data_IF_629738603494
#
_entry.id   IF_629738603494
#
_cell.length_a   1.000
_cell.length_b   1.000
_cell.length_c   1.000
_cell.angle_alpha   90.00
_cell.angle_beta   90.00
_cell.angle_gamma   90.00
#
_symmetry.space_group_name_H-M   'P 1'
#
loop_
_entity.id
_entity.type
_entity.pdbx_description
1 polymer ?
#
# COMPACT_ATOMS: atom_id res chain seq x y z
N UNK A 1 -5.13 16.49 2.42
CA UNK A 1 -5.61 15.52 1.30
C UNK A 1 -4.43 15.13 0.33
N UNK A 2 -3.54 13.54 0.77
CA UNK A 2 -2.68 13.16 0.01
C UNK A 2 -3.10 12.57 -1.39
N UNK A 3 -3.00 12.87 -2.11
CA UNK A 3 -3.28 12.39 -3.72
C UNK A 3 -1.98 11.56 -4.24
N UNK A 4 -2.28 10.23 -4.58
CA UNK A 4 -1.04 9.33 -4.73
C UNK A 4 -0.95 9.42 -6.55
N UNK A 5 -0.35 9.61 -7.15
CA UNK A 5 0.09 9.66 -8.79
C UNK A 5 0.77 8.64 -9.31
N UNK A 6 -0.21 8.12 -10.64
CA UNK A 6 0.54 6.91 -11.08
C UNK A 6 1.56 7.25 -11.99
N UNK A 7 1.88 8.68 -12.08
CA UNK A 7 2.79 9.06 -13.32
C UNK A 7 4.32 8.95 -12.39
N UNK A 8 5.65 8.56 -13.35
CA UNK A 8 6.81 9.14 -13.13
C UNK A 8 7.29 10.42 -12.76
N UNK A 9 6.69 11.06 -13.37
CA UNK A 9 7.06 12.60 -12.96
C UNK A 9 6.73 13.42 -11.54
N UNK A 10 6.85 12.91 -10.17
CA UNK A 10 6.77 13.17 -9.29
C UNK A 10 8.05 12.77 -8.90
N UNK A 11 9.10 12.30 -9.15
CA UNK A 11 10.96 12.04 -8.82
C UNK A 11 10.92 13.19 -8.36
N UNK A 12 10.92 14.40 -9.01
CA UNK A 12 11.55 15.61 -8.49
C UNK A 12 11.21 16.31 -7.12
N UNK A 13 10.46 16.20 -6.54
CA UNK A 13 9.60 16.86 -5.25
C UNK A 13 10.05 17.10 -4.39
N UNK A 14 10.70 15.94 -3.90
CA UNK A 14 11.66 15.22 -2.72
C UNK A 14 13.54 15.25 -2.67
N UNK A 15 13.88 16.65 -3.36
CA UNK A 15 15.06 16.91 -3.20
C UNK A 15 15.02 18.08 -2.36
N UNK A 16 14.59 18.34 -0.95
CA UNK A 16 14.92 19.21 -0.06
C UNK A 16 15.33 18.51 1.46
N UNK A 17 16.48 18.93 1.30
CA UNK A 17 17.14 18.52 2.92
C UNK A 17 16.48 18.43 4.03
N UNK A 18 15.80 17.33 4.18
CA UNK A 18 15.04 16.57 5.02
C UNK A 18 15.82 15.80 6.55
N UNK A 19 16.92 16.71 7.22
CA UNK A 19 17.72 15.99 7.97
C UNK A 19 16.38 15.07 8.60
N UNK A 20 16.29 14.18 8.69
CA UNK A 20 15.80 13.23 9.10
C UNK A 20 16.46 12.82 10.50
N UNK A 21 15.91 13.21 11.65
CA UNK A 21 16.14 13.00 13.50
C UNK A 21 16.28 11.59 13.09
N UNK A 22 17.51 10.98 13.82
CA UNK A 22 17.39 9.55 13.96
C UNK A 22 16.29 9.08 14.81
N UNK A 23 15.79 9.82 15.86
CA UNK A 23 14.68 9.60 16.81
C UNK A 23 13.59 9.46 16.53
N UNK A 24 13.17 10.27 15.10
CA UNK A 24 11.65 9.85 14.39
C UNK A 24 11.71 8.75 13.72
N UNK A 25 13.11 8.06 12.95
CA UNK A 25 12.99 6.29 12.66
C UNK A 25 12.35 5.33 13.71
N UNK A 26 12.50 6.00 14.85
CA UNK A 26 12.48 4.76 16.34
C UNK A 26 10.95 4.87 16.51
N UNK A 27 9.54 5.40 15.67
CA UNK A 27 8.29 5.23 15.59
C UNK A 27 7.98 4.01 14.51
N UNK A 28 8.52 2.63 15.38
CA UNK A 28 7.91 1.67 14.76
C UNK A 28 6.27 2.04 14.58
N UNK A 29 6.41 2.05 12.95
CA UNK A 29 5.08 2.11 12.54
C UNK A 29 4.18 0.97 12.45
N UNK A 30 5.01 -0.27 12.78
CA UNK A 30 4.59 -1.40 13.17
C UNK A 30 4.26 -1.81 15.00
N UNK A 31 4.52 -1.11 15.44
CA UNK A 31 4.14 -1.07 16.91
C UNK A 31 2.77 -0.71 17.32
N UNK A 32 2.18 0.13 16.16
CA UNK A 32 1.04 0.65 16.61
C UNK A 32 -0.23 -0.45 16.27
N UNK A 33 -0.12 -1.63 15.46
CA UNK A 33 -0.74 -2.51 14.76
C UNK A 33 -0.97 -3.57 15.35
N UNK A 34 -0.71 -3.43 17.06
CA UNK A 34 -0.87 -4.92 17.68
C UNK A 34 -2.00 -4.14 18.69
N UNK A 35 -2.95 -3.33 18.53
CA UNK A 35 -3.64 -2.43 19.69
C UNK A 35 -4.82 -3.17 18.67
N UNK A 36 -6.30 -4.03 19.08
CA UNK A 36 -7.13 -4.28 18.42
C UNK A 36 -8.01 -3.07 18.44
N UNK A 37 -7.97 -2.33 17.30
CA UNK A 37 -8.44 -1.33 17.24
C UNK A 37 -9.74 -1.85 17.03
N UNK A 38 -11.12 -1.80 17.71
CA UNK A 38 -12.52 -2.02 17.21
C UNK A 38 -12.36 -0.82 15.98
N UNK A 39 -11.87 -1.61 14.53
CA UNK A 39 -11.89 -1.17 13.81
C UNK A 39 -13.57 -0.86 13.27
N UNK A 40 -14.35 -0.12 12.98
CA UNK A 40 -15.57 0.48 12.95
C UNK A 40 -15.85 0.11 11.57
N UNK A 41 -16.59 -0.81 11.47
CA UNK A 41 -17.01 -1.44 9.95
C UNK A 41 -17.33 -0.56 9.28
N UNK A 42 -17.15 0.14 8.11
CA UNK A 42 -18.26 1.13 7.41
C UNK A 42 -19.14 0.00 6.60
N UNK A 43 -21.04 0.25 6.34
CA UNK A 43 -21.26 -0.40 5.67
C UNK A 43 -20.93 0.07 3.75
N UNK A 44 -21.81 -0.58 2.87
CA UNK A 44 -21.51 -0.51 1.91
C UNK A 44 -21.97 1.14 0.91
N UNK A 45 -23.34 1.36 2.02
CA UNK A 45 -24.19 2.88 1.68
C UNK A 45 -23.36 3.93 2.29
N UNK A 46 -22.31 3.72 3.40
CA UNK A 46 -21.53 4.78 3.91
C UNK A 46 -20.23 5.33 3.48
N UNK A 47 -19.80 3.83 2.24
CA UNK A 47 -18.38 4.31 1.72
C UNK A 47 -18.87 4.26 0.43
N UNK A 48 -19.93 4.53 -0.55
CA UNK A 48 -20.48 4.99 -1.49
C UNK A 48 -20.20 6.59 -1.70
N UNK A 49 -21.41 6.81 -0.16
CA UNK A 49 -21.50 8.37 0.22
C UNK A 49 -19.94 8.99 0.07
N UNK A 50 -18.74 8.40 1.04
CA UNK A 50 -17.87 8.80 1.15
C UNK A 50 -16.64 8.91 -0.32
N UNK A 51 -17.09 8.31 -1.30
CA UNK A 51 -16.59 8.05 -2.45
C UNK A 51 -17.07 9.51 -3.64
N UNK A 52 -18.84 9.57 -3.21
CA UNK A 52 -19.51 10.30 -3.92
C UNK A 52 -18.91 11.63 -3.28
N UNK A 53 -18.74 12.06 -1.87
CA UNK A 53 -18.44 13.22 -1.47
C UNK A 53 -17.17 13.76 -1.68
N UNK A 54 -16.40 12.70 -1.88
CA UNK A 54 -15.08 12.92 -2.27
C UNK A 54 -14.65 12.78 -3.62
N UNK A 55 -15.78 12.55 -4.52
CA UNK A 55 -15.34 12.68 -6.03
C UNK A 55 -14.47 11.56 -6.25
N UNK A 56 -14.83 10.39 -5.97
CA UNK A 56 -13.77 9.10 -5.96
C UNK A 56 -14.30 8.44 -7.05
N UNK A 57 -13.86 8.56 -8.24
CA UNK A 57 -14.37 8.19 -9.37
C UNK A 57 -13.22 7.00 -10.70
N UNK A 58 -13.43 5.70 -10.92
CA UNK A 58 -12.42 5.38 -11.73
C UNK A 58 -12.26 5.75 -13.03
N UNK A 59 -13.65 6.28 -13.64
CA UNK A 59 -12.86 7.03 -15.18
C UNK A 59 -11.97 8.27 -14.78
N UNK A 60 -12.26 8.92 -13.50
CA UNK A 60 -11.20 10.09 -13.30
C UNK A 60 -9.43 9.75 -13.48
N UNK A 61 -9.59 8.17 -12.71
CA UNK A 61 -8.62 7.88 -11.99
C UNK A 61 -7.82 7.54 -13.61
N UNK A 62 -8.53 6.65 -14.74
CA UNK A 62 -8.14 6.02 -16.08
C UNK A 62 -7.57 7.56 -16.54
N UNK A 63 -8.11 8.46 -16.34
CA UNK A 63 -7.72 9.72 -17.34
C UNK A 63 -6.71 10.42 -17.00
N UNK A 64 -6.88 10.76 -15.29
CA UNK A 64 -6.21 11.70 -14.88
C UNK A 64 -4.99 10.59 -14.06
N UNK A 65 -4.70 9.55 -13.85
CA UNK A 65 -4.03 8.90 -13.08
C UNK A 65 -4.08 9.31 -11.83
N UNK A 66 -4.70 10.03 -11.07
CA UNK A 66 -4.93 10.54 -9.41
C UNK A 66 -5.68 9.94 -8.86
N UNK A 67 -5.17 9.17 -7.83
CA UNK A 67 -6.09 8.43 -7.18
C UNK A 67 -6.61 9.18 -5.62
N UNK A 68 -7.62 9.11 -4.86
CA UNK A 68 -7.56 9.78 -3.80
C UNK A 68 -7.52 8.66 -2.47
N UNK A 69 -6.54 9.25 -1.22
CA UNK A 69 -5.77 8.09 -0.81
C UNK A 69 -7.29 7.65 0.43
N UNK A 70 -8.49 7.51 0.00
CA UNK A 70 -9.51 6.56 1.14
C UNK A 70 -9.10 5.14 1.16
N UNK A 71 -8.20 5.14 1.81
CA UNK A 71 -8.29 3.75 2.62
C UNK A 71 -8.84 3.11 3.37
N UNK A 72 -9.41 1.88 3.34
CA UNK A 72 -10.61 1.66 3.98
C UNK A 72 -9.88 -0.46 4.61
N UNK A 73 -9.95 -0.56 6.23
CA UNK A 73 -9.18 -1.16 6.96
C UNK A 73 -10.14 -2.30 6.64
N UNK A 74 -11.18 -2.93 6.17
CA UNK A 74 -12.23 -3.99 5.79
C UNK A 74 -13.24 -3.48 4.72
N UNK A 75 -13.50 -4.40 4.30
CA UNK A 75 -14.45 -4.56 3.05
C UNK A 75 -15.70 -4.92 3.93
N UNK A 76 -16.76 -3.70 3.43
CA UNK A 76 -18.36 -4.17 3.66
C UNK A 76 -19.27 -5.47 3.57
N UNK A 77 -19.76 -5.97 4.20
CA UNK A 77 -20.14 -7.54 3.89
C UNK A 77 -21.34 -7.49 3.05
N UNK A 78 -21.53 -5.85 2.97
CA UNK A 78 -22.90 -5.89 1.88
C UNK A 78 -22.83 -5.53 0.14
N UNK A 79 -21.22 -5.91 0.39
CA UNK A 79 -20.35 -6.41 -1.58
C UNK A 79 -21.46 -7.15 -2.20
N UNK A 80 -21.57 -8.26 -1.38
CA UNK A 80 -21.86 -9.76 -2.15
C UNK A 80 -23.28 -9.27 -2.21
N UNK A 81 -23.94 -8.60 -2.13
CA UNK A 81 -25.32 -8.20 -2.07
C UNK A 81 -25.52 -7.26 -3.42
N UNK A 82 -24.33 -6.93 -3.99
CA UNK A 82 -24.78 -5.97 -5.09
C UNK A 82 -24.94 -7.11 -6.42
N UNK A 83 -26.27 -6.88 -6.75
CA UNK A 83 -26.68 -7.47 -7.56
C UNK A 83 -25.90 -7.48 -9.13
N UNK A 84 -25.58 -6.00 -9.62
CA UNK A 84 -25.24 -5.98 -10.75
C UNK A 84 -23.29 -5.61 -10.81
N UNK A 85 -22.96 -7.15 -11.74
CA UNK A 85 -21.61 -7.80 -11.79
C UNK A 85 -20.98 -6.19 -11.76
N UNK A 86 -21.28 -5.44 -12.95
CA UNK A 86 -20.20 -4.55 -13.21
C UNK A 86 -20.13 -3.26 -11.93
N UNK A 87 -21.26 -3.09 -11.45
CA UNK A 87 -21.06 -1.92 -9.91
C UNK A 87 -20.67 -3.00 -8.95
N UNK A 88 -20.65 -4.33 -8.88
CA UNK A 88 -19.70 -5.02 -8.10
C UNK A 88 -18.49 -5.06 -8.18
N UNK A 89 -17.81 -5.25 -9.24
CA UNK A 89 -16.13 -5.17 -9.70
C UNK A 89 -15.75 -3.81 -9.13
N UNK A 90 -16.29 -2.43 -10.30
CA UNK A 90 -16.13 -1.16 -9.70
C UNK A 90 -15.66 -1.13 -8.38
N UNK A 91 -16.94 -1.29 -7.43
CA UNK A 91 -16.88 -0.92 -6.32
C UNK A 91 -15.56 -1.83 -5.55
N UNK A 92 -15.44 -2.97 -5.94
CA UNK A 92 -14.01 -3.88 -5.40
C UNK A 92 -13.03 -2.96 -5.36
N UNK A 93 -12.51 -2.42 -7.08
CA UNK A 93 -11.56 -1.90 -7.77
C UNK A 93 -11.56 -0.53 -6.84
N UNK A 94 -12.36 0.05 -6.35
CA UNK A 94 -12.48 1.33 -5.81
C UNK A 94 -11.53 1.29 -4.14
N UNK A 95 -12.31 -0.10 -3.34
CA UNK A 95 -11.55 -0.21 -2.58
C UNK A 95 -10.16 -0.72 -1.96
N UNK A 96 -9.85 -1.37 -3.18
CA UNK A 96 -8.55 -2.43 -3.14
C UNK A 96 -7.45 -1.58 -3.18
N UNK A 97 -7.94 -0.53 -4.83
CA UNK A 97 -6.93 0.22 -5.10
C UNK A 97 -5.83 1.29 -4.06
N UNK A 98 -6.51 1.76 -3.89
CA UNK A 98 -5.58 3.14 -2.88
C UNK A 98 -4.97 2.27 -1.72
N UNK A 99 -5.23 0.98 -1.25
CA UNK A 99 -4.75 0.14 -0.58
C UNK A 99 -2.99 -0.65 -1.25
N UNK A 100 -3.33 -0.96 -2.39
CA UNK A 100 -2.28 -1.16 -3.36
C UNK A 100 -1.45 -0.21 -3.37
N UNK A 101 -1.62 0.43 -3.59
CA UNK A 101 -1.03 1.96 -4.23
C UNK A 101 -0.39 2.26 -3.12
N UNK A 102 -0.89 2.20 -1.61
CA UNK A 102 -0.07 2.52 -0.03
C UNK A 102 1.15 1.71 0.02
N UNK A 103 0.58 0.44 -0.38
CA UNK A 103 1.42 -0.62 -0.04
C UNK A 103 2.74 -0.48 -1.21
N UNK A 104 2.73 -0.25 -2.37
CA UNK A 104 3.65 -0.01 -3.31
C UNK A 104 4.14 1.14 -3.05
N UNK A 105 3.92 2.35 -2.56
CA UNK A 105 4.97 3.82 -1.65
C UNK A 105 5.64 3.11 -0.78
N UNK A 106 4.91 1.94 0.34
CA UNK A 106 5.72 1.58 1.17
C UNK A 106 6.88 0.85 0.87
N UNK A 107 6.52 0.51 -0.09
CA UNK A 107 7.74 -0.55 -0.92
C UNK A 107 8.73 0.35 -1.04
N UNK A 108 8.40 1.15 -2.09
CA UNK A 108 9.44 2.27 -2.38
C UNK A 108 10.17 3.34 -1.49
N UNK A 109 9.64 3.54 -0.55
CA UNK A 109 10.44 3.89 0.59
C UNK A 109 11.32 2.75 0.90
N UNK A 110 11.07 1.72 1.49
CA UNK A 110 12.21 0.69 1.75
C UNK A 110 12.82 0.72 1.14
N UNK A 111 12.78 0.31 -0.13
CA UNK A 111 13.66 -0.07 -1.39
C UNK A 111 14.73 1.45 -1.10
N UNK A 112 14.20 2.57 -1.25
CA UNK A 112 14.77 3.65 -1.03
C UNK A 112 16.13 3.47 -0.09
N UNK A 113 15.86 3.14 1.17
CA UNK A 113 16.05 2.71 2.35
C UNK A 113 17.29 2.02 2.14
N UNK A 114 16.46 0.73 1.68
CA UNK A 114 18.08 -0.02 1.51
C UNK A 114 18.58 0.49 0.89
N UNK A 115 18.92 0.72 -0.46
CA UNK A 115 19.93 1.63 -1.67
C UNK A 115 20.83 2.64 -0.41
N UNK A 116 20.50 3.18 0.16
CA UNK A 116 20.83 4.12 1.41
C UNK A 116 22.03 3.47 2.10
N UNK A 117 21.29 2.27 2.59
CA UNK A 117 22.10 1.42 3.49
C UNK A 117 23.24 0.35 2.75
N UNK A 118 23.16 0.19 1.75
CA UNK A 118 23.99 -0.82 0.76
C UNK A 118 25.12 0.24 0.40
N UNK A 119 25.20 1.68 -0.18
CA UNK A 119 26.17 2.59 -0.26
C UNK A 119 26.87 3.05 0.42
N UNK A 120 26.86 2.52 1.77
CA UNK A 120 27.69 2.97 3.00
C UNK A 120 28.45 2.20 3.27
N UNK A 121 29.80 2.29 3.25
CA UNK A 121 31.14 1.19 4.03
C UNK A 121 30.93 0.94 5.27
N UNK A 122 29.77 1.03 6.38
CA UNK A 122 29.85 0.38 7.59
C UNK A 122 28.01 0.94 7.89
N UNK A 123 27.78 0.04 8.21
CA UNK A 123 26.31 0.37 8.06
C UNK A 123 26.40 -0.40 10.12
N UNK A 124 25.30 0.64 10.86
CA UNK A 124 24.69 0.76 12.44
C UNK A 124 24.06 -0.53 12.73
N UNK A 125 24.38 -0.59 13.62
CA UNK A 125 23.64 -2.24 14.46
C UNK A 125 21.90 -1.98 14.12
N UNK A 126 21.09 -0.75 14.12
CA UNK A 126 19.62 -0.20 13.71
C UNK A 126 19.74 -0.81 12.37
N UNK A 127 20.29 -0.94 11.34
CA UNK A 127 20.21 -0.94 10.12
C UNK A 127 20.63 -2.29 9.67
N UNK A 128 21.80 -2.96 10.79
CA UNK A 128 21.55 -4.30 10.40
C UNK A 128 20.33 -5.14 10.63
N UNK A 129 19.65 -4.81 11.79
CA UNK A 129 18.59 -5.37 12.69
C UNK A 129 17.25 -4.86 11.07
N UNK A 130 17.34 -3.88 10.62
CA UNK A 130 16.38 -3.69 9.77
C UNK A 130 16.63 -4.65 8.74
N UNK A 131 17.84 -4.49 8.40
CA UNK A 131 18.38 -5.68 6.61
C UNK A 131 17.67 -7.31 7.12
N UNK A 132 17.94 -7.70 8.54
CA UNK A 132 17.59 -8.90 8.76
C UNK A 132 15.94 -9.32 8.65
N UNK A 133 15.11 -8.12 9.50
CA UNK A 133 13.94 -7.84 9.04
C UNK A 133 13.31 -8.24 8.16
N UNK A 134 14.17 -7.54 7.20
CA UNK A 134 13.67 -7.75 5.85
C UNK A 134 13.86 -8.94 4.69
N UNK A 135 14.83 -9.71 5.14
CA UNK A 135 15.06 -10.93 4.41
C UNK A 135 14.47 -12.12 5.00
N UNK A 136 14.13 -11.43 6.68
CA UNK A 136 12.69 -12.84 6.72
C UNK A 136 11.65 -12.41 5.97
N UNK A 137 11.27 -11.15 5.85
CA UNK A 137 10.35 -10.43 5.49
C UNK A 137 10.19 -11.14 3.92
N UNK A 138 11.22 -11.28 3.25
CA UNK A 138 10.82 -11.52 1.86
C UNK A 138 11.32 -12.57 1.93
N UNK A 139 11.07 -13.85 2.59
CA UNK A 139 12.00 -15.02 2.64
C UNK A 139 13.48 -15.47 1.96
N UNK A 140 14.19 -14.69 2.49
CA UNK A 140 15.34 -15.01 2.14
C UNK A 140 16.66 -15.72 3.17
N UNK A 141 16.55 -17.07 3.78
CA UNK A 141 17.30 -17.22 4.78
C UNK A 141 18.30 -17.38 4.59
N UNK A 142 19.13 -17.09 3.21
CA UNK A 142 20.49 -17.08 2.75
C UNK A 142 20.59 -15.91 3.20
N UNK A 143 20.18 -14.55 3.58
CA UNK A 143 20.55 -13.23 3.31
C UNK A 143 21.55 -12.60 2.36
N UNK A 144 21.13 -13.05 1.02
CA UNK A 144 21.54 -12.57 -0.79
C UNK A 144 21.21 -11.50 -0.17
N UNK A 145 21.84 -10.16 -0.41
CA UNK A 145 21.49 -8.92 -0.64
C UNK A 145 21.08 -8.28 -2.63
N UNK A 146 21.56 -9.71 -3.50
CA UNK A 146 21.30 -9.78 -4.89
C UNK A 146 19.66 -10.12 -4.89
N UNK A 147 19.35 -11.08 -4.14
CA UNK A 147 18.21 -11.35 -3.84
C UNK A 147 17.18 -10.36 -3.58
N UNK A 148 17.06 -9.48 -2.45
CA UNK A 148 16.40 -8.76 -1.87
C UNK A 148 16.05 -7.20 -2.72
N UNK A 149 17.47 -7.11 -3.19
CA UNK A 149 17.14 -6.17 -4.02
C UNK A 149 16.27 -6.13 -5.29
N UNK A 150 15.81 -7.61 -5.70
CA UNK A 150 15.14 -7.98 -6.54
C UNK A 150 13.58 -8.38 -6.23
N UNK A 151 13.52 -9.09 -4.92
CA UNK A 151 12.10 -9.31 -4.56
C UNK A 151 11.70 -7.56 -3.69
N UNK A 152 12.06 -6.89 -3.38
CA UNK A 152 11.76 -6.02 -2.93
C UNK A 152 11.40 -4.94 -4.13
N UNK A 153 10.36 -5.11 -4.77
CA UNK A 153 9.86 -3.93 -6.12
C UNK A 153 8.79 -3.81 -5.92
N UNK A 154 8.09 -2.92 -6.36
CA UNK A 154 6.72 -2.63 -6.34
C UNK A 154 5.83 -3.52 -7.41
N UNK A 155 4.87 -3.89 -6.31
CA UNK A 155 3.85 -4.82 -7.59
C UNK A 155 2.84 -4.30 -8.54
N UNK A 156 3.45 -4.43 -9.96
CA UNK A 156 2.23 -4.19 -10.72
C UNK A 156 0.77 -4.25 -10.35
N UNK A 157 0.20 -2.87 -10.29
CA UNK A 157 -1.29 -2.83 -9.67
C UNK A 157 -2.32 -3.88 -10.00
N UNK A 158 -2.46 -3.59 -11.49
CA UNK A 158 -3.38 -4.88 -11.95
C UNK A 158 -3.10 -6.19 -12.10
N UNK A 159 -1.91 -6.54 -11.46
CA UNK A 159 -1.60 -7.95 -10.66
C UNK A 159 -2.51 -8.04 -9.96
N UNK A 160 -2.03 -6.91 -9.00
CA UNK A 160 -2.79 -7.22 -7.43
C UNK A 160 -4.18 -7.41 -7.38
N UNK A 161 -4.67 -6.22 -8.13
CA UNK A 161 -5.64 -6.28 -8.45
C UNK A 161 -6.69 -7.72 -8.73
N UNK A 162 -5.84 -8.35 -9.54
CA UNK A 162 -6.26 -9.16 -10.20
C UNK A 162 -6.55 -10.57 -9.30
N UNK A 163 -5.09 -10.36 -9.01
CA UNK A 163 -4.89 -11.80 -7.38
C UNK A 163 -5.89 -11.67 -6.33
N UNK A 164 -5.88 -10.04 -5.91
CA UNK A 164 -7.08 -9.90 -5.00
C UNK A 164 -8.35 -10.50 -5.22
N UNK A 165 -8.90 -10.23 -6.59
CA UNK A 165 -10.13 -10.25 -6.90
C UNK A 165 -10.54 -11.81 -7.22
N UNK A 166 -9.57 -12.89 -7.81
CA UNK A 166 -9.37 -14.15 -7.66
C UNK A 166 -9.33 -14.64 -6.41
N UNK A 167 -8.66 -14.34 -5.40
CA UNK A 167 -8.52 -15.24 -3.96
C UNK A 167 -9.94 -14.72 -3.20
N UNK A 168 -10.46 -13.78 -3.31
CA UNK A 168 -11.83 -12.92 -2.63
C UNK A 168 -12.75 -13.27 -3.68
N UNK A 169 -13.00 -13.77 -4.31
CA UNK A 169 -14.05 -13.75 -5.75
C UNK A 169 -14.96 -12.29 -5.66
N UNK A 170 -13.87 -11.15 -5.76
CA UNK A 170 -14.31 -10.03 -5.91
C UNK A 170 -15.02 -9.64 -4.72
N UNK A 171 -14.56 -10.02 -3.36
CA UNK A 171 -15.49 -9.53 -2.04
C UNK A 171 -16.26 -10.25 -2.05
N UNK A 172 -16.73 -11.48 -2.20
CA UNK A 172 -17.72 -12.22 -1.98
C UNK A 172 -17.72 -13.55 -1.56
N UNK A 173 -16.18 -14.16 -1.14
CA UNK A 173 -15.72 -14.98 -0.58
C UNK A 173 -16.35 -14.88 1.24
N UNK A 174 -16.18 -15.89 1.51
CA UNK A 174 -16.46 -15.99 3.35
C UNK A 174 -15.19 -16.17 3.44
N UNK A 175 -14.50 -15.16 4.45
CA UNK A 175 -13.02 -15.24 5.04
C UNK A 175 -13.50 -15.51 6.77
#
# INVERSE_FOLDING_TARGET
VLAYTLDEKNKNIINNDLEFDEKDLLVDIYSLNEKETDAVRLDASTIKQLYEDTDYKLDDIRKNKLVKPVALDSFPREIKMIENTKKRKEFFIQIVLPLILQENNNISLDRKRLFSIINKSNNTEIEKKWLDKKYKQYGIPSKDLSTLKVRMDEIPVSLAIAQAAKETGWGTSRF
#
